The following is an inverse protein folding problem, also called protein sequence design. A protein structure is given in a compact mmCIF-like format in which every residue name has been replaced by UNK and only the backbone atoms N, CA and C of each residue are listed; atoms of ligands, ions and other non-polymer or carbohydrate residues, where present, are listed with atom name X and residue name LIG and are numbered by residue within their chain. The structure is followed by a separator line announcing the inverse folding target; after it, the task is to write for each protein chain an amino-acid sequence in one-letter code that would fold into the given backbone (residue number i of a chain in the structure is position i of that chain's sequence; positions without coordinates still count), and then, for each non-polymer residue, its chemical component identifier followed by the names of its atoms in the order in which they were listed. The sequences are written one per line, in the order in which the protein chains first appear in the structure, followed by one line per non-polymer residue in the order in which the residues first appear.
data_IF_043411601342
#
_entry.id   IF_043411601342
#
_cell.length_a   1.000
_cell.length_b   1.000
_cell.length_c   1.000
_cell.angle_alpha   90.00
_cell.angle_beta   90.00
_cell.angle_gamma   90.00
#
_symmetry.space_group_name_H-M   'P 1'
#
loop_
_entity.id
_entity.type
_entity.pdbx_description
1 polymer ?
#
# COMPACT_ATOMS: atom_id res chain seq x y z
N UNK A 1 -11.30 -18.78 27.52
CA UNK A 1 -10.88 -17.84 26.87
C UNK A 1 -9.44 -17.88 27.10
N UNK A 2 -8.47 -17.06 26.09
CA UNK A 2 -7.62 -16.98 25.41
C UNK A 2 -6.97 -15.95 26.06
N UNK A 3 -6.14 -15.57 27.14
CA UNK A 3 -5.75 -13.94 27.54
C UNK A 3 -5.03 -13.02 26.46
N UNK A 4 -5.50 -12.01 26.63
CA UNK A 4 -4.95 -10.62 25.77
C UNK A 4 -3.88 -10.40 25.43
N UNK A 5 -2.56 -10.64 26.30
CA UNK A 5 -1.69 -10.84 25.71
C UNK A 5 -0.84 -8.63 26.45
N UNK A 6 0.16 -8.90 26.60
CA UNK A 6 0.93 -7.63 26.66
C UNK A 6 0.39 -6.43 25.31
N UNK A 7 0.15 -5.13 26.34
CA UNK A 7 -0.09 -4.00 24.96
C UNK A 7 1.21 -3.36 24.90
N UNK A 8 1.37 -3.07 23.40
CA UNK A 8 2.78 -2.33 22.65
C UNK A 8 2.04 -0.70 22.76
N UNK A 9 1.52 -0.42 22.07
CA UNK A 9 0.65 0.64 21.85
C UNK A 9 -0.61 1.29 22.77
N UNK A 10 0.09 2.26 23.77
CA UNK A 10 -1.14 2.77 24.81
C UNK A 10 -1.18 4.28 24.30
N UNK A 11 -3.09 4.30 24.89
CA UNK A 11 -3.84 5.73 24.30
C UNK A 11 -4.85 5.53 23.44
N UNK A 12 -5.41 6.51 23.01
CA UNK A 12 -6.60 6.59 22.53
C UNK A 12 -6.07 6.36 20.71
N UNK A 13 -5.06 6.80 20.36
CA UNK A 13 -4.67 6.44 18.50
C UNK A 13 -5.02 5.38 17.63
N UNK A 14 -5.37 5.66 16.12
CA UNK A 14 -6.00 4.94 15.47
C UNK A 14 -4.91 3.52 15.80
N UNK A 15 -3.65 3.38 16.26
CA UNK A 15 -2.96 2.37 16.06
C UNK A 15 -3.62 1.74 17.57
N UNK A 16 -3.62 2.08 18.51
CA UNK A 16 -3.69 1.78 19.54
C UNK A 16 -5.44 0.73 19.92
N UNK A 17 -5.93 1.56 18.82
CA UNK A 17 -7.53 1.09 18.84
C UNK A 17 -7.25 -0.29 17.98
N UNK A 18 -6.66 -0.55 16.39
CA UNK A 18 -6.22 -1.03 15.97
C UNK A 18 -5.95 -2.55 16.83
N UNK A 19 -4.83 -2.03 17.47
CA UNK A 19 -4.06 -2.98 18.24
C UNK A 19 -4.90 -3.90 19.43
N UNK A 20 -5.85 -2.57 20.29
CA UNK A 20 -6.89 -3.41 20.90
C UNK A 20 -8.16 -4.79 20.07
N UNK A 21 -8.33 -4.09 18.99
CA UNK A 21 -9.32 -4.71 18.21
C UNK A 21 -8.42 -6.43 17.71
N UNK A 22 -6.89 -6.28 17.58
CA UNK A 22 -6.61 -7.33 16.93
C UNK A 22 -6.05 -9.01 17.78
N UNK A 23 -6.12 -8.02 19.58
CA UNK A 23 -6.41 -8.24 20.68
C UNK A 23 -7.03 -9.28 21.27
N UNK A 24 -7.99 -8.63 21.02
CA UNK A 24 -9.46 -9.12 21.40
C UNK A 24 -10.20 -10.07 19.99
N UNK A 25 -10.23 -10.03 18.73
CA UNK A 25 -10.09 -11.06 17.57
C UNK A 25 -9.35 -12.53 17.69
N UNK A 26 -7.74 -12.22 18.19
CA UNK A 26 -6.97 -13.37 18.28
C UNK A 26 -7.69 -13.84 19.67
N UNK A 27 -7.71 -13.13 20.95
CA UNK A 27 -8.15 -13.87 22.16
C UNK A 27 -9.35 -14.40 22.28
N UNK A 28 -10.56 -14.35 21.30
CA UNK A 28 -11.78 -14.50 21.29
C UNK A 28 -12.16 -15.11 19.74
N UNK A 29 -12.02 -14.81 18.89
CA UNK A 29 -12.50 -15.24 17.34
C UNK A 29 -11.19 -16.04 16.91
N UNK A 30 -10.00 -16.24 17.33
CA UNK A 30 -9.22 -17.38 16.60
C UNK A 30 -8.60 -18.37 18.34
N UNK A 31 -9.59 -18.28 19.10
CA UNK A 31 -8.97 -18.65 20.37
C UNK A 31 -7.29 -18.92 20.75
N UNK A 32 -6.13 -18.46 19.87
CA UNK A 32 -5.07 -18.55 19.74
C UNK A 32 -4.13 -17.75 20.91
N UNK A 33 -3.15 -18.46 21.23
CA UNK A 33 -1.85 -17.83 22.12
C UNK A 33 -1.26 -17.13 21.53
N UNK A 34 -0.95 -15.66 22.04
CA UNK A 34 0.20 -14.60 21.81
C UNK A 34 1.41 -14.75 21.69
N UNK A 35 1.95 -13.82 21.04
CA UNK A 35 3.69 -13.84 20.66
C UNK A 35 4.27 -12.75 21.69
N UNK A 36 5.16 -12.05 21.29
CA UNK A 36 5.86 -11.25 22.45
C UNK A 36 4.44 -10.13 22.77
N UNK A 37 3.72 -9.26 22.19
CA UNK A 37 2.81 -8.24 22.17
C UNK A 37 1.19 -9.36 22.29
N UNK A 38 0.35 -9.09 22.68
CA UNK A 38 -1.26 -9.16 22.30
C UNK A 38 -1.49 -9.19 20.87
N UNK A 39 -0.83 -8.33 19.69
CA UNK A 39 -1.50 -8.38 18.45
C UNK A 39 -0.39 -9.33 17.59
N UNK A 40 0.62 -10.07 18.43
CA UNK A 40 1.51 -11.04 17.70
C UNK A 40 1.05 -12.33 17.94
N UNK A 41 0.40 -13.31 17.05
CA UNK A 41 0.44 -14.67 16.82
C UNK A 41 1.20 -15.14 17.79
N UNK A 42 1.38 -16.45 18.46
CA UNK A 42 2.43 -17.27 18.95
C UNK A 42 2.81 -18.10 17.56
N UNK A 43 4.33 -18.48 17.49
CA UNK A 43 4.54 -19.63 16.21
C UNK A 43 3.68 -20.88 15.75
N UNK A 44 2.93 -21.19 16.65
CA UNK A 44 2.27 -22.36 15.79
C UNK A 44 0.93 -22.03 15.21
N UNK A 45 0.60 -20.31 15.80
CA UNK A 45 -0.91 -20.11 15.06
C UNK A 45 -0.31 -19.11 13.77
N UNK A 46 0.67 -18.92 13.54
CA UNK A 46 1.38 -18.19 12.39
C UNK A 46 1.31 -19.15 11.36
N UNK A 47 2.38 -20.38 11.96
CA UNK A 47 2.45 -20.83 10.96
C UNK A 47 1.20 -21.80 10.56
N UNK A 48 0.27 -21.68 11.02
CA UNK A 48 -1.24 -22.62 11.04
C UNK A 48 -1.97 -21.10 10.05
N UNK A 49 -1.59 -19.94 9.70
CA UNK A 49 -2.31 -19.18 8.97
C UNK A 49 -3.32 -18.13 9.38
N UNK A 50 -3.05 -18.30 10.77
CA UNK A 50 -4.26 -17.55 11.66
C UNK A 50 -4.06 -15.97 11.52
N UNK A 51 -3.52 -15.32 10.87
CA UNK A 51 -3.35 -14.08 10.71
C UNK A 51 -4.15 -13.74 9.19
N UNK A 52 -4.59 -14.56 8.48
CA UNK A 52 -5.33 -15.00 7.30
C UNK A 52 -6.90 -15.25 7.87
N UNK A 53 -7.80 -14.12 7.37
CA UNK A 53 -9.17 -14.53 7.44
C UNK A 53 -9.64 -16.21 6.79
N UNK A 54 -8.94 -15.94 5.44
CA UNK A 54 -9.97 -16.95 4.74
C UNK A 54 -8.05 -18.02 4.16
N UNK A 55 -8.07 -19.36 4.23
CA UNK A 55 -6.95 -20.05 3.97
C UNK A 55 -6.68 -19.57 2.44
N UNK A 56 -7.77 -19.34 1.48
CA UNK A 56 -6.87 -18.30 0.07
C UNK A 56 -5.94 -17.54 0.21
N UNK A 57 -6.19 -16.48 1.41
CA UNK A 57 -5.24 -15.70 1.13
C UNK A 57 -4.27 -16.02 1.96
N UNK A 58 -3.95 -16.69 2.89
CA UNK A 58 -3.15 -17.43 3.48
C UNK A 58 -1.72 -18.18 2.72
N UNK A 59 -3.18 -19.19 1.80
CA UNK A 59 -2.07 -19.25 0.59
C UNK A 59 -1.02 -18.88 -0.86
N UNK A 60 -1.94 -17.84 -0.72
CA UNK A 60 -1.39 -16.45 -1.89
C UNK A 60 -0.34 -15.75 -0.89
N UNK A 61 -0.30 -15.90 0.16
CA UNK A 61 0.44 -15.27 0.70
C UNK A 61 2.15 -16.44 0.53
N UNK A 62 1.93 -17.38 1.23
CA UNK A 62 2.72 -18.53 0.96
C UNK A 62 3.01 -18.40 -0.37
N UNK A 63 2.41 -18.47 -1.35
CA UNK A 63 2.93 -18.55 -2.98
C UNK A 63 3.86 -17.54 -2.93
N UNK A 64 3.77 -15.94 -2.80
CA UNK A 64 4.04 -14.89 -3.09
C UNK A 64 5.35 -14.94 -2.51
N UNK A 65 5.34 -15.74 -1.07
CA UNK A 65 6.98 -15.90 0.04
C UNK A 65 7.67 -16.72 -0.90
N UNK A 66 7.22 -17.86 -1.26
CA UNK A 66 8.11 -18.61 -1.97
C UNK A 66 8.71 -18.20 -3.43
N UNK A 67 7.74 -17.44 -4.34
CA UNK A 67 7.97 -16.54 -5.35
C UNK A 67 9.96 -15.61 -5.00
N UNK A 68 9.66 -15.26 -4.09
CA UNK A 68 10.98 -14.39 -3.68
C UNK A 68 10.66 -13.42 -3.01
N UNK A 69 11.25 -12.01 -3.05
CA UNK A 69 10.88 -10.70 -2.99
C UNK A 69 9.37 -9.82 -2.44
N UNK A 70 9.42 -9.41 -1.37
CA UNK A 70 8.07 -9.21 -1.31
C UNK A 70 7.27 -9.58 0.12
N UNK A 71 7.07 -10.51 0.38
CA UNK A 71 6.07 -10.93 1.73
C UNK A 71 7.61 -11.21 2.94
N UNK A 72 7.34 -10.73 3.89
CA UNK A 72 8.45 -10.52 5.12
C UNK A 72 7.76 -11.88 6.53
N UNK A 73 8.38 -12.14 6.90
CA UNK A 73 7.96 -13.24 8.17
C UNK A 73 6.53 -12.34 9.01
N UNK A 74 7.08 -11.14 9.06
CA UNK A 74 5.52 -10.24 9.98
C UNK A 74 5.01 -10.56 9.80
N UNK A 75 4.32 -10.70 8.05
CA UNK A 75 3.15 -10.72 7.52
C UNK A 75 2.31 -11.80 8.30
N UNK A 76 2.80 -13.35 8.75
CA UNK A 76 2.41 -14.31 9.09
C UNK A 76 1.91 -14.29 11.08
N UNK A 77 2.57 -13.32 11.40
CA UNK A 77 2.75 -13.10 12.83
C UNK A 77 1.72 -11.84 13.21
N UNK A 78 2.26 -11.20 12.69
CA UNK A 78 1.77 -9.71 13.26
C UNK A 78 0.71 -9.36 12.75
N UNK A 79 -0.40 -9.35 13.64
CA UNK A 79 -2.01 -8.85 13.05
C UNK A 79 -2.59 -7.30 12.75
N UNK A 80 -1.11 -6.75 13.12
CA UNK A 80 -1.13 -5.11 12.17
C UNK A 80 -0.58 -5.09 11.60
N UNK A 81 -0.09 -5.96 10.34
CA UNK A 81 0.62 -6.19 9.02
C UNK A 81 -0.88 -5.60 8.27
N UNK A 82 -0.28 -4.43 7.51
CA UNK A 82 -0.78 -3.97 6.13
C UNK A 82 -0.40 -5.11 5.10
N UNK A 83 0.42 -5.74 5.16
CA UNK A 83 0.31 -6.54 4.41
C UNK A 83 -0.22 -7.61 4.17
N UNK A 84 -0.27 -8.48 5.41
CA UNK A 84 -1.58 -9.33 5.52
C UNK A 84 -3.09 -8.61 5.80
N UNK A 85 -3.06 -7.71 5.56
CA UNK A 85 -4.63 -6.62 5.11
C UNK A 85 -4.93 -6.88 3.57
N UNK A 86 -3.88 -6.90 2.97
CA UNK A 86 -4.25 -7.03 1.72
C UNK A 86 -4.44 -7.62 1.17
N UNK A 87 -3.48 -8.98 1.54
CA UNK A 87 -3.58 -10.52 1.04
C UNK A 87 -5.32 -11.02 1.83
N UNK A 88 -5.94 -10.44 3.25
CA UNK A 88 -7.29 -11.25 3.61
C UNK A 88 -8.07 -10.16 2.76
N UNK A 89 -7.68 -8.96 1.90
CA UNK A 89 -8.90 -8.25 1.24
C UNK A 89 -8.72 -8.70 -0.47
N UNK A 90 -7.81 -8.25 -0.63
CA UNK A 90 -7.61 -8.96 -2.13
C UNK A 90 -7.30 -9.81 -2.98
N UNK A 91 -6.82 -11.39 -1.94
CA UNK A 91 -6.51 -12.66 -2.66
C UNK A 91 -7.57 -13.03 -3.20
N UNK A 92 -8.96 -13.18 -2.07
CA UNK A 92 -10.24 -13.26 -2.91
C UNK A 92 -10.78 -13.25 -3.68
N UNK A 93 -10.57 -11.65 -4.08
CA UNK A 93 -11.15 -10.84 -5.29
C UNK A 93 -10.34 -10.84 -6.57
N UNK A 94 -9.07 -11.64 -6.26
CA UNK A 94 -7.86 -11.79 -6.92
C UNK A 94 -7.99 -13.12 -8.30
N UNK A 95 -8.78 -14.13 -7.56
CA UNK A 95 -10.12 -15.04 -8.14
C UNK A 95 -11.13 -14.96 -8.64
N UNK A 96 -11.83 -13.85 -8.29
CA UNK A 96 -13.43 -13.63 -8.37
C UNK A 96 -13.60 -12.01 -9.45
N UNK A 97 -13.24 -11.98 -10.27
CA UNK A 97 -12.53 -10.52 -10.69
C UNK A 97 -13.99 -9.39 -11.31
N UNK A 98 -14.79 -10.33 -11.35
CA UNK A 98 -16.38 -9.92 -11.29
C UNK A 98 -16.91 -9.17 -9.99
N UNK A 99 -16.72 -9.63 -9.14
CA UNK A 99 -17.02 -9.79 -7.38
C UNK A 99 -15.87 -8.21 -7.26
N UNK A 100 -15.06 -8.24 -8.04
CA UNK A 100 -13.71 -7.15 -7.98
C UNK A 100 -14.04 -6.22 -8.41
N UNK A 101 -14.34 -6.09 -9.69
CA UNK A 101 -15.30 -5.02 -10.57
C UNK A 101 -16.48 -4.47 -9.95
N UNK A 102 -17.30 -5.40 -9.58
CA UNK A 102 -18.46 -4.56 -8.20
C UNK A 102 -18.07 -3.72 -7.23
N UNK A 103 -17.08 -4.54 -5.88
CA UNK A 103 -16.34 -3.82 -5.19
C UNK A 103 -15.87 -2.62 -5.81
N UNK A 104 -14.86 -2.80 -6.45
CA UNK A 104 -14.16 -1.68 -6.88
C UNK A 104 -14.44 -0.13 -7.73
N UNK A 105 -15.74 -0.68 -8.57
CA UNK A 105 -16.71 0.76 -8.71
C UNK A 105 -16.96 1.59 -7.89
N UNK A 106 -16.71 1.68 -6.59
CA UNK A 106 -16.95 2.86 -5.98
C UNK A 106 -15.88 3.70 -6.04
N UNK A 107 -14.34 3.27 -6.54
CA UNK A 107 -13.23 3.54 -6.45
C UNK A 107 -12.79 3.87 -7.17
N UNK A 108 -12.72 3.20 -8.65
CA UNK A 108 -12.26 3.47 -10.00
C UNK A 108 -13.80 4.03 -11.09
N UNK A 109 -13.13 5.12 -11.28
CA UNK A 109 -14.65 5.95 -12.10
C UNK A 109 -14.32 5.19 -13.54
N UNK A 110 -15.50 4.74 -13.87
CA UNK A 110 -15.83 4.18 -15.23
C UNK A 110 -15.38 2.93 -14.86
N UNK A 111 -15.58 2.27 -14.12
CA UNK A 111 -14.71 1.05 -14.20
C UNK A 111 -16.07 -0.07 -14.32
N UNK A 112 -15.88 -0.58 -15.49
CA UNK A 112 -16.62 -1.66 -16.42
C UNK A 112 -16.05 -3.34 -16.37
N UNK A 113 -14.90 -3.54 -16.04
CA UNK A 113 -14.08 -4.81 -15.82
C UNK A 113 -13.06 -5.01 -15.02
N UNK A 114 -12.98 -5.80 -14.05
CA UNK A 114 -11.31 -6.06 -13.61
C UNK A 114 -10.82 -7.53 -14.39
N UNK A 115 -9.55 -7.54 -15.08
CA UNK A 115 -8.73 -8.58 -15.86
C UNK A 115 -7.65 -8.99 -15.11
N UNK A 116 -7.13 -8.28 -13.91
CA UNK A 116 -6.07 -8.98 -13.17
C UNK A 116 -6.05 -8.52 -11.84
N UNK A 117 -5.58 -9.06 -10.94
CA UNK A 117 -5.09 -8.19 -9.56
C UNK A 117 -3.88 -9.12 -9.24
N UNK A 118 -2.52 -8.30 -9.19
CA UNK A 118 -1.42 -8.70 -8.36
C UNK A 118 -1.29 -8.31 -7.33
N UNK A 119 -1.01 -9.37 -6.53
CA UNK A 119 -0.27 -8.72 -4.96
C UNK A 119 0.88 -8.98 -4.98
N UNK A 120 1.70 -8.05 -4.27
CA UNK A 120 3.14 -7.68 -3.99
C UNK A 120 3.27 -7.78 -5.26
N UNK A 121 3.24 -6.45 -6.34
CA UNK A 121 4.03 -6.84 -7.51
C UNK A 121 5.24 -6.28 -7.48
N UNK A 122 6.34 -7.10 -8.11
CA UNK A 122 7.33 -6.76 -8.18
C UNK A 122 7.82 -6.02 -9.77
N UNK A 123 8.20 -4.85 -9.55
CA UNK A 123 8.15 -4.69 -11.25
C UNK A 123 9.37 -5.01 -12.23
N UNK A 124 9.61 -5.31 -13.41
CA UNK A 124 10.53 -5.48 -13.79
C UNK A 124 11.76 -4.18 -14.35
N UNK A 125 12.92 -4.38 -14.27
CA UNK A 125 14.13 -3.64 -13.05
C UNK A 125 14.39 -2.73 -13.95
N UNK A 126 14.05 -2.37 -15.51
CA UNK A 126 14.46 -1.44 -16.34
C UNK A 126 13.42 -0.14 -16.14
N UNK A 127 12.50 -0.39 -15.18
CA UNK A 127 11.33 0.59 -14.99
C UNK A 127 12.36 1.60 -14.33
N UNK A 128 12.96 1.36 -13.10
CA UNK A 128 13.30 2.14 -11.79
C UNK A 128 15.11 2.10 -12.34
N UNK A 129 15.27 1.16 -12.69
CA UNK A 129 16.73 0.50 -12.60
C UNK A 129 17.36 0.37 -10.72
N UNK A 130 16.25 0.84 -10.08
CA UNK A 130 16.09 0.26 -8.86
C UNK A 130 15.93 -1.07 -8.04
N UNK A 131 15.40 -2.55 -8.62
CA UNK A 131 15.77 -3.34 -8.37
C UNK A 131 16.83 -4.09 -7.62
N UNK A 132 16.56 -4.64 -6.52
CA UNK A 132 17.77 -5.45 -6.06
C UNK A 132 17.18 -6.59 -5.54
N UNK A 133 18.01 -7.88 -4.93
CA UNK A 133 17.60 -8.71 -4.20
C UNK A 133 16.92 -8.05 -2.98
N UNK A 134 17.12 -7.23 -2.15
CA UNK A 134 16.92 -6.85 -0.99
C UNK A 134 15.98 -5.35 -0.91
N UNK A 135 15.78 -4.60 -2.18
CA UNK A 135 15.06 -3.80 -2.57
C UNK A 135 14.64 -3.07 -3.76
N UNK A 136 14.02 -1.85 -3.91
CA UNK A 136 13.63 -1.30 -4.95
C UNK A 136 11.82 -1.12 -4.78
N UNK A 137 10.93 -0.03 -5.83
CA UNK A 137 9.99 0.19 -5.43
C UNK A 137 9.14 -0.53 -6.10
N UNK A 138 8.75 -1.47 -5.01
CA UNK A 138 7.65 -2.74 -5.44
C UNK A 138 6.24 -2.26 -4.71
N UNK A 139 5.31 -2.68 -5.17
CA UNK A 139 3.55 -2.03 -4.85
C UNK A 139 2.22 -3.23 -4.26
N UNK A 140 2.05 -3.30 -3.29
CA UNK A 140 1.36 -3.78 -2.61
C UNK A 140 0.05 -5.20 -3.61
N UNK A 141 -0.55 -3.76 -4.33
CA UNK A 141 -1.39 -4.21 -5.25
C UNK A 141 -0.71 -3.76 -6.87
N UNK A 142 -1.23 -4.30 -7.51
CA UNK A 142 -1.21 -3.68 -9.70
C UNK A 142 -2.59 -4.24 -10.20
N UNK A 143 -3.36 -3.64 -10.43
CA UNK A 143 -4.57 -3.92 -10.62
C UNK A 143 -4.72 -3.28 -12.52
N UNK A 144 -5.35 -4.69 -13.33
CA UNK A 144 -5.25 -3.89 -14.67
C UNK A 144 -7.15 -4.33 -15.14
N UNK A 145 -7.63 -3.71 -16.12
CA UNK A 145 -9.25 -3.67 -16.29
C UNK A 145 -9.03 -2.50 -17.68
N UNK A 146 -10.79 -2.58 -17.91
CA UNK A 146 -11.21 -1.49 -18.78
C UNK A 146 -11.96 -0.61 -17.67
N UNK A 147 -12.25 0.39 -18.45
CA UNK A 147 -13.19 1.36 -17.75
C UNK A 147 -13.86 1.99 -19.27
N UNK A 148 -14.62 2.91 -19.07
CA UNK A 148 -15.59 3.68 -20.04
C UNK A 148 -14.69 4.34 -21.54
N UNK A 149 -13.31 4.60 -20.29
CA UNK A 149 -12.35 5.85 -21.08
C UNK A 149 -11.17 4.52 -21.80
N UNK A 150 -11.24 2.88 -21.93
CA UNK A 150 -10.22 2.52 -22.16
C UNK A 150 -9.46 1.39 -21.04
N UNK A 151 -8.68 0.49 -21.38
CA UNK A 151 -7.51 0.10 -20.71
C UNK A 151 -7.08 1.00 -19.45
N UNK A 152 -7.17 0.16 -18.41
CA UNK A 152 -6.24 0.85 -17.33
C UNK A 152 -5.41 0.42 -16.37
N UNK A 153 -4.44 0.95 -15.76
CA UNK A 153 -3.69 -0.06 -14.84
C UNK A 153 -3.78 0.89 -13.28
N UNK A 154 -3.70 0.57 -12.20
CA UNK A 154 -3.83 0.44 -10.88
C UNK A 154 -2.92 0.15 -9.81
N UNK A 155 -2.20 1.13 -9.78
CA UNK A 155 -1.06 0.73 -8.30
C UNK A 155 -1.80 1.00 -7.07
N UNK A 156 -1.83 0.29 -6.21
CA UNK A 156 -2.24 0.32 -4.55
C UNK A 156 -1.24 0.02 -3.84
N UNK A 157 -1.11 1.15 -2.82
CA UNK A 157 -0.33 1.13 -1.88
C UNK A 157 -0.91 1.04 -0.83
N UNK A 158 -1.24 -0.49 0.11
CA UNK A 158 -2.00 -0.66 1.33
C UNK A 158 -1.03 -0.25 2.61
N UNK A 159 -1.92 0.63 3.51
CA UNK A 159 -1.65 1.15 4.46
C UNK A 159 -2.57 0.75 5.75
N UNK A 160 -2.60 -0.10 6.99
CA UNK A 160 -3.47 -0.39 7.93
C UNK A 160 -2.70 0.95 9.70
N UNK A 161 -2.10 0.35 10.24
CA UNK A 161 -2.08 0.98 11.26
C UNK A 161 -0.57 2.12 11.16
N UNK A 162 0.93 1.92 9.78
CA UNK A 162 1.42 3.22 9.73
C UNK A 162 1.20 4.22 10.20
N UNK A 163 1.69 5.46 10.88
CA UNK A 163 1.49 6.61 11.19
C UNK A 163 2.85 7.30 9.91
N UNK A 164 3.01 6.92 9.14
CA UNK A 164 3.26 7.74 7.84
C UNK A 164 3.69 6.89 6.86
N UNK A 165 4.17 7.72 5.47
CA UNK A 165 4.33 6.51 4.28
C UNK A 165 5.75 6.56 4.20
N UNK A 166 6.71 5.89 3.49
CA UNK A 166 7.86 5.88 3.19
C UNK A 166 8.99 7.04 2.64
N UNK A 167 9.80 7.78 3.19
CA UNK A 167 10.63 8.85 3.21
C UNK A 167 11.76 8.86 2.09
N UNK A 168 12.06 9.58 2.07
CA UNK A 168 13.27 9.66 0.64
C UNK A 168 14.36 9.30 1.40
N UNK A 169 14.68 8.18 0.95
CA UNK A 169 16.16 7.29 1.28
C UNK A 169 17.66 8.18 1.80
N UNK A 170 17.40 9.45 0.74
CA UNK A 170 18.82 10.36 1.32
C UNK A 170 18.59 11.71 2.24
N UNK A 171 17.42 11.57 2.96
CA UNK A 171 16.38 12.71 4.02
C UNK A 171 16.37 11.73 5.25
N UNK A 172 16.46 9.74 5.02
CA UNK A 172 16.18 9.09 6.23
C UNK A 172 16.90 10.04 7.52
N UNK A 173 16.24 9.88 8.39
CA UNK A 173 16.79 10.38 10.22
C UNK A 173 17.92 9.41 10.36
N UNK A 174 19.40 9.95 11.29
CA UNK A 174 20.11 9.21 11.48
C UNK A 174 21.13 9.15 10.03
N UNK A 175 21.15 9.72 8.69
CA UNK A 175 22.26 9.62 8.01
C UNK A 175 23.49 10.36 8.06
N UNK A 176 23.41 11.35 8.88
CA UNK A 176 24.42 12.32 9.00
C UNK A 176 25.33 11.82 10.10
N UNK A 177 24.64 10.89 11.25
CA UNK A 177 25.23 10.51 12.44
C UNK A 177 26.13 9.00 11.96
N UNK A 178 25.18 8.53 10.69
CA UNK A 178 26.17 7.24 10.15
C UNK A 178 27.28 7.54 8.86
N UNK A 179 27.68 9.11 8.80
CA UNK A 179 28.56 9.39 7.57
C UNK A 179 28.18 9.53 6.69
N UNK A 180 27.06 9.05 6.13
CA UNK A 180 26.16 8.74 4.94
C UNK A 180 25.74 10.10 4.05
N UNK A 181 25.84 10.01 3.10
CA UNK A 181 25.25 11.13 2.06
C UNK A 181 23.84 11.52 2.74
N UNK A 182 23.61 13.46 2.70
CA UNK A 182 22.57 13.08 3.09
C UNK A 182 22.13 14.55 1.46
N UNK A 183 20.68 14.43 1.39
CA UNK A 183 19.99 15.54 0.18
C UNK A 183 20.40 16.68 0.91
N UNK A 184 20.41 18.13 0.02
CA UNK A 184 20.74 19.07 0.13
C UNK A 184 19.06 19.93 0.61
N UNK A 185 18.71 20.12 1.46
CA UNK A 185 17.33 20.93 1.60
C UNK A 185 16.80 21.89 0.24
N UNK A 186 17.73 22.59 -0.27
CA UNK A 186 17.95 23.53 -1.81
C UNK A 186 18.17 23.13 -2.79
N UNK A 187 18.25 21.78 -3.02
CA UNK A 187 18.46 20.86 -4.11
C UNK A 187 17.92 21.50 -5.44
N UNK A 188 18.06 21.70 -6.73
CA UNK A 188 17.81 22.46 -7.73
C UNK A 188 16.99 21.01 -8.65
N UNK A 189 15.92 20.33 -7.96
CA UNK A 189 15.78 19.35 -8.69
C UNK A 189 15.00 20.21 -9.64
N UNK A 190 14.42 21.26 -9.75
CA UNK A 190 13.93 22.04 -10.89
C UNK A 190 14.50 22.18 -12.32
N UNK A 191 15.56 22.75 -12.17
CA UNK A 191 17.01 23.17 -13.24
C UNK A 191 17.72 21.91 -13.64
N UNK A 192 17.69 21.12 -12.34
CA UNK A 192 18.40 19.62 -13.22
C UNK A 192 17.90 18.51 -11.92
N UNK A 193 17.11 17.70 -12.92
CA UNK A 193 17.14 16.49 -12.47
C UNK A 193 18.39 15.59 -11.84
N UNK A 194 19.38 15.74 -12.02
CA UNK A 194 20.76 15.41 -11.67
C UNK A 194 20.92 15.67 -10.69
N UNK A 195 20.50 16.88 -9.95
CA UNK A 195 21.07 17.60 -8.29
C UNK A 195 20.24 16.43 -7.38
N UNK A 196 19.08 15.28 -7.79
CA UNK A 196 18.92 14.15 -7.02
C UNK A 196 19.63 13.17 -6.80
N UNK A 197 19.88 12.68 -5.30
CA UNK A 197 21.14 12.00 -4.77
C UNK A 197 20.51 10.32 -5.51
N UNK A 198 19.41 10.10 -5.89
CA UNK A 198 18.54 8.65 -6.13
C UNK A 198 19.18 8.89 -7.95
N UNK A 199 18.97 9.74 -8.83
CA UNK A 199 19.72 9.94 -10.06
C UNK A 199 21.27 9.65 -9.76
N UNK A 200 21.84 10.89 -9.21
CA UNK A 200 23.55 10.93 -9.29
C UNK A 200 24.21 9.64 -8.34
N UNK A 201 23.71 9.68 -7.62
CA UNK A 201 24.37 8.31 -6.56
C UNK A 201 23.96 7.20 -7.06
N UNK A 202 23.01 6.58 -7.64
CA UNK A 202 22.36 5.21 -7.53
C UNK A 202 22.11 5.23 -8.89
N UNK A 203 21.83 5.84 -10.24
CA UNK A 203 21.40 6.12 -11.72
C UNK A 203 19.90 5.42 -11.69
N UNK A 204 18.62 5.95 -10.57
CA UNK A 204 17.43 5.73 -10.79
C UNK A 204 17.14 6.57 -11.56
N UNK A 205 16.10 5.97 -11.93
CA UNK A 205 15.67 6.54 -13.44
C UNK A 205 13.82 7.26 -12.79
N UNK A 206 13.47 7.73 -11.65
CA UNK A 206 12.05 8.19 -11.33
C UNK A 206 11.82 9.35 -12.18
N UNK A 207 12.59 10.21 -11.86
CA UNK A 207 12.59 11.98 -12.47
C UNK A 207 12.49 11.82 -13.94
N UNK A 208 13.19 10.66 -14.63
CA UNK A 208 12.88 10.52 -16.06
C UNK A 208 11.89 10.04 -16.65
N UNK A 209 11.41 8.90 -15.27
CA UNK A 209 9.61 8.41 -15.77
C UNK A 209 8.69 9.75 -15.37
N UNK A 210 8.98 10.27 -14.73
CA UNK A 210 8.05 11.15 -14.08
C UNK A 210 8.20 12.20 -15.17
N UNK A 211 8.95 12.32 -16.13
CA UNK A 211 9.14 13.73 -17.20
C UNK A 211 8.55 13.28 -18.27
N UNK A 212 9.13 11.93 -18.69
CA UNK A 212 8.54 10.91 -19.83
C UNK A 212 7.02 10.68 -19.60
N UNK A 213 5.96 10.47 -18.90
CA UNK A 213 4.73 10.44 -18.53
C UNK A 213 4.20 11.64 -18.14
N UNK A 214 4.79 13.13 -18.08
CA UNK A 214 4.23 14.47 -17.70
C UNK A 214 3.41 14.42 -16.56
N UNK A 215 3.86 13.43 -15.95
CA UNK A 215 2.84 13.03 -14.48
C UNK A 215 2.74 14.28 -13.20
N UNK A 216 3.98 15.74 -13.24
CA UNK A 216 3.57 16.91 -12.61
C UNK A 216 2.95 17.79 -13.43
N UNK A 217 2.31 18.70 -12.69
CA UNK A 217 1.75 20.33 -13.12
C UNK A 217 3.07 20.95 -13.49
N UNK A 218 3.00 22.14 -14.04
CA UNK A 218 4.22 22.64 -15.20
C UNK A 218 4.50 23.65 -13.77
N UNK A 219 3.92 23.84 -12.64
CA UNK A 219 4.34 24.84 -12.03
C UNK A 219 4.62 23.88 -10.38
N UNK A 220 4.53 22.63 -10.28
CA UNK A 220 4.90 21.48 -9.34
C UNK A 220 5.48 21.50 -8.38
N UNK A 221 7.08 22.03 -9.11
CA UNK A 221 8.71 22.14 -8.52
C UNK A 221 8.99 23.55 -8.25
N UNK A 222 9.03 23.83 -6.93
CA UNK A 222 9.97 24.71 -6.18
C UNK A 222 11.33 25.65 -7.33
N UNK A 223 11.41 26.33 -6.90
CA UNK A 223 12.51 27.61 -7.46
C UNK A 223 13.29 26.69 -6.52
N UNK A 224 13.24 26.35 -5.46
CA UNK A 224 14.52 25.25 -4.26
C UNK A 224 13.95 24.27 -3.70
N UNK A 225 15.00 23.57 -3.43
CA UNK A 225 14.06 22.28 -3.08
C UNK A 225 13.13 21.14 -3.20
N UNK A 226 13.40 19.54 -2.81
CA UNK A 226 12.48 18.85 -3.32
C UNK A 226 11.32 18.66 -3.00
N UNK A 227 9.96 18.22 -3.30
CA UNK A 227 9.13 17.84 -3.03
C UNK A 227 8.38 16.86 -2.34
N UNK A 228 9.38 15.92 -2.65
CA UNK A 228 9.35 14.67 -2.79
C UNK A 228 10.28 14.14 -1.48
N UNK A 229 10.82 15.04 -0.47
CA UNK A 229 11.93 14.78 0.59
C UNK A 229 11.18 14.08 1.57
N UNK A 230 10.04 14.40 1.43
CA UNK A 230 8.90 13.51 2.99
C UNK A 230 8.50 12.18 2.36
N UNK A 231 7.00 12.04 3.09
CA UNK A 231 6.07 10.94 3.00
C UNK A 231 5.55 10.79 1.62
N UNK A 232 5.66 12.35 0.91
CA UNK A 232 5.37 12.25 -0.71
C UNK A 232 6.17 11.07 -1.61
N UNK A 233 7.39 10.94 -1.42
CA UNK A 233 7.89 10.32 -2.08
C UNK A 233 7.49 8.78 -2.61
N UNK A 234 6.93 8.41 -1.59
CA UNK A 234 6.52 6.83 -1.53
C UNK A 234 4.75 7.16 -2.28
N UNK A 235 4.12 8.17 -2.64
CA UNK A 235 3.06 8.70 -3.03
C UNK A 235 3.49 9.09 -4.71
N UNK A 236 4.57 9.34 -5.09
CA UNK A 236 5.48 10.14 -6.42
C UNK A 236 6.05 8.63 -7.15
N UNK A 237 6.35 8.02 -5.89
CA UNK A 237 6.86 6.71 -7.47
C UNK A 237 6.04 5.75 -7.59
N UNK A 238 4.90 5.62 -6.55
CA UNK A 238 4.17 4.68 -6.86
C UNK A 238 3.09 5.10 -8.38
N UNK A 239 2.72 6.34 -7.93
CA UNK A 239 2.27 7.03 -9.33
C UNK A 239 2.59 7.12 -10.91
N UNK A 240 4.06 7.01 -10.65
CA UNK A 240 5.24 6.93 -11.70
C UNK A 240 5.74 5.19 -12.22
N UNK A 241 5.18 4.75 -10.96
CA UNK A 241 5.16 3.52 -11.34
C UNK A 241 4.01 2.66 -12.18
N UNK A 242 2.76 3.56 -11.75
CA UNK A 242 1.65 3.17 -12.54
C UNK A 242 1.45 3.53 -13.87
N UNK A 243 1.98 4.71 -14.07
CA UNK A 243 2.26 4.87 -15.38
C UNK A 243 3.28 4.24 -16.72
N UNK A 244 4.68 3.50 -15.70
CA UNK A 244 4.92 2.81 -16.42
C UNK A 244 4.26 1.48 -16.80
N UNK A 245 3.59 0.72 -15.52
CA UNK A 245 3.03 -0.66 -15.99
C UNK A 245 1.91 -0.25 -16.90
N UNK A 246 1.29 0.70 -17.15
CA UNK A 246 0.16 1.22 -18.37
C UNK A 246 0.37 1.32 -19.40
N UNK A 247 1.81 1.95 -19.56
CA UNK A 247 2.86 2.32 -20.98
C UNK A 247 2.88 0.33 -21.51
N UNK A 248 3.19 -0.38 -20.66
CA UNK A 248 4.15 -1.75 -20.87
C UNK A 248 2.94 -2.76 -21.53
N UNK A 249 1.59 -2.50 -20.81
CA UNK A 249 0.40 -3.16 -20.80
C UNK A 249 -0.28 -2.88 -21.59
N UNK A 250 0.15 -1.54 -22.47
CA UNK A 250 -0.75 -0.72 -23.50
C UNK A 250 -2.05 -0.14 -22.77
N UNK A 251 -2.20 -0.03 -21.72
CA UNK A 251 -3.15 1.25 -20.81
C UNK A 251 -2.85 2.43 -21.02
N UNK A 252 -4.50 2.87 -21.43
CA UNK A 252 -4.34 4.18 -21.46
C UNK A 252 -4.34 5.35 -20.40
N UNK A 253 -4.65 4.47 -19.60
CA UNK A 253 -4.92 5.15 -18.27
C UNK A 253 -4.03 4.19 -16.77
N UNK A 254 -3.36 5.52 -15.87
CA UNK A 254 -2.51 5.05 -15.35
C UNK A 254 -3.39 5.55 -13.80
N UNK A 255 -3.19 5.47 -12.67
CA UNK A 255 -3.83 5.62 -11.64
C UNK A 255 -2.93 4.59 -10.08
N UNK A 256 -3.36 5.50 -9.43
CA UNK A 256 -2.61 5.27 -7.76
C UNK A 256 -3.42 5.50 -6.88
N UNK A 257 -3.33 4.33 -5.96
CA UNK A 257 -4.19 4.62 -4.54
C UNK A 257 -3.78 4.46 -3.92
N UNK A 258 -4.34 4.28 -2.59
CA UNK A 258 -3.87 4.43 -1.26
C UNK A 258 -5.28 4.02 -0.75
N UNK A 259 -4.90 2.52 0.21
CA UNK A 259 -5.83 1.82 0.71
C UNK A 259 -5.52 1.55 2.03
N UNK A 260 -6.42 2.40 2.89
CA UNK A 260 -6.63 3.12 4.11
C UNK A 260 -7.52 3.47 4.90
N UNK A 261 -7.53 3.31 6.10
CA UNK A 261 -9.08 4.04 6.96
C UNK A 261 -8.46 5.60 6.59
N UNK A 262 -9.72 6.33 6.47
CA UNK A 262 -9.62 7.45 6.80
C UNK A 262 -9.26 8.11 8.05
N UNK A 263 -9.75 7.10 9.00
CA UNK A 263 -9.30 7.15 10.37
C UNK A 263 -8.25 7.40 11.30
N UNK A 264 -7.44 6.94 9.82
CA UNK A 264 -5.80 7.08 10.42
C UNK A 264 -5.17 8.15 10.28
N UNK A 265 -5.39 9.58 11.04
CA UNK A 265 -5.14 10.58 10.98
C UNK A 265 -3.51 10.67 11.12
N UNK A 266 -2.86 10.10 12.06
CA UNK A 266 -1.33 10.30 11.88
C UNK A 266 -0.79 9.60 10.65
N UNK A 267 -1.13 8.43 9.77
CA UNK A 267 -0.60 8.77 8.26
C UNK A 267 -1.25 9.92 7.48
N UNK A 268 -2.46 9.95 7.69
CA UNK A 268 -3.31 10.95 6.48
C UNK A 268 -3.04 12.43 6.86
N UNK A 269 -3.13 13.07 8.09
CA UNK A 269 -3.17 14.25 8.54
C UNK A 269 -4.33 14.93 7.95
N UNK A 270 -5.80 13.87 8.28
CA UNK A 270 -7.10 14.57 7.77
C UNK A 270 -7.29 15.03 6.74
N UNK A 271 -6.46 13.74 5.76
CA UNK A 271 -6.26 14.43 4.47
C UNK A 271 -5.33 15.31 3.74
N UNK A 272 -4.12 15.84 4.23
CA UNK A 272 -3.91 16.72 3.96
C UNK A 272 -2.34 16.14 2.91
N UNK A 273 -2.01 14.67 3.91
CA UNK A 273 -0.92 14.22 2.12
C UNK A 273 -1.63 13.98 1.69
N UNK A 274 -2.94 13.41 1.36
CA UNK A 274 -2.82 13.18 -0.17
C UNK A 274 -3.05 14.56 -0.81
N UNK A 275 -4.26 15.50 0.06
CA UNK A 275 -4.27 17.17 -1.29
C UNK A 275 -3.17 17.36 -1.39
N UNK A 276 -2.05 17.35 -0.29
CA UNK A 276 -0.87 18.03 -0.96
C UNK A 276 -0.02 17.61 -2.21
N UNK A 277 -0.12 16.07 -2.25
CA UNK A 277 0.29 15.80 -3.40
C UNK A 277 -0.55 15.62 -4.43
N UNK A 278 -1.67 15.52 -4.59
CA UNK A 278 -2.55 15.76 -5.71
C UNK A 278 -2.58 17.34 -6.25
N UNK A 279 -1.84 18.34 -5.45
CA UNK A 279 -1.72 19.79 -6.04
C UNK A 279 -0.48 19.86 -6.35
N UNK A 280 0.23 19.01 -6.33
CA UNK A 280 1.51 18.55 -7.30
C UNK A 280 1.04 17.64 -8.74
N UNK A 281 0.22 17.30 -8.86
CA UNK A 281 -0.04 16.69 -10.20
C UNK A 281 -0.75 17.24 -11.19
N UNK A 282 -0.18 17.00 -13.00
CA UNK A 282 -1.38 17.36 -13.83
C UNK A 282 -3.01 16.95 -13.80
N UNK A 283 -3.20 15.32 -13.35
CA UNK A 283 -4.16 15.28 -13.03
C UNK A 283 -4.82 14.82 -11.64
N UNK A 284 -5.20 15.17 -10.87
CA UNK A 284 -5.12 14.98 -9.70
C UNK A 284 -6.37 13.98 -9.13
N UNK A 285 -7.17 13.40 -10.18
CA UNK A 285 -7.86 12.51 -9.74
C UNK A 285 -7.69 11.34 -10.34
N UNK A 286 -6.04 11.20 -10.65
CA UNK A 286 -5.65 9.79 -10.84
C UNK A 286 -4.92 8.98 -9.39
N UNK A 287 -5.01 9.95 -8.24
CA UNK A 287 -4.24 9.77 -6.79
C UNK A 287 -5.82 9.60 -6.20
N UNK A 288 -6.43 8.41 -5.74
CA UNK A 288 -7.40 8.33 -4.59
C UNK A 288 -7.24 7.31 -3.29
N UNK A 289 -8.16 7.84 -2.69
CA UNK A 289 -8.09 6.93 -1.10
C UNK A 289 -9.11 5.69 -1.28
N UNK A 290 -9.10 4.37 -1.45
CA UNK A 290 -9.74 3.66 -1.37
C UNK A 290 -9.48 3.24 0.60
N UNK A 291 -10.68 4.20 1.03
CA UNK A 291 -11.16 3.74 2.31
C UNK A 291 -11.60 3.07 2.44
N UNK A 292 -10.86 2.31 3.61
CA UNK A 292 -11.35 0.71 4.56
C UNK A 292 -12.22 0.50 4.72
N UNK A 293 -12.99 1.36 5.53
CA UNK A 293 -13.85 1.11 5.74
C UNK A 293 -15.42 0.81 5.06
N UNK A 294 -15.33 2.11 3.34
CA UNK A 294 -16.15 2.07 2.33
C UNK A 294 -15.80 0.62 1.81
N UNK A 295 -14.47 -0.01 1.85
CA UNK A 295 -14.34 -0.87 0.78
C UNK A 295 -14.70 -2.04 1.35
N UNK A 296 -14.63 -2.74 2.79
CA UNK A 296 -15.35 -3.14 3.77
C UNK A 296 -17.01 -3.32 3.27
N UNK A 297 -17.42 -1.81 3.38
CA UNK A 297 -18.94 -2.56 3.15
C UNK A 297 -19.48 -2.53 2.27
N UNK A 298 -18.66 -2.30 0.76
CA UNK A 298 -18.71 -2.66 -0.52
C UNK A 298 -18.68 -4.17 -0.58
N UNK A 299 -17.47 -4.75 -0.08
CA UNK A 299 -17.20 -5.96 0.00
C UNK A 299 -18.54 -6.73 1.02
N UNK A 300 -19.25 -6.51 2.12
CA UNK A 300 -20.10 -7.06 2.77
C UNK A 300 -21.44 -7.26 1.79
N UNK A 301 -21.86 -5.71 1.22
CA UNK A 301 -22.44 -5.81 0.36
C UNK A 301 -23.01 -6.42 -1.15
N UNK A 302 -22.45 -6.75 -1.46
CA UNK A 302 -21.83 -7.79 -2.57
C UNK A 302 -21.39 -9.22 -2.58
N UNK A 303 -20.70 -9.47 -1.42
CA UNK A 303 -20.51 -10.88 -1.34
C UNK A 303 -21.56 -11.96 -1.41
N UNK A 304 -21.33 -12.66 -2.49
CA UNK A 304 -22.28 -14.20 -2.45
C UNK A 304 -22.89 -14.78 -1.20
N UNK A 305 -23.97 -15.27 -0.90
CA UNK A 305 -23.60 -16.34 0.73
C UNK A 305 -22.65 -17.03 1.18
N UNK A 306 -22.01 -17.78 -0.11
CA UNK A 306 -20.86 -18.50 0.11
C UNK A 306 -19.83 -17.96 0.54
N UNK A 307 -19.57 -16.59 0.39
CA UNK A 307 -18.38 -15.76 0.99
C UNK A 307 -18.97 -14.66 2.13
N UNK A 308 -19.92 -14.95 2.74
CA UNK A 308 -20.33 -13.66 3.77
C UNK A 308 -19.22 -14.22 5.08
N UNK A 309 -19.20 -15.74 5.15
CA UNK A 309 -17.75 -15.72 6.23
C UNK A 309 -16.74 -15.06 5.87
N UNK A 310 -16.27 -15.15 4.91
CA UNK A 310 -15.18 -13.84 4.85
C UNK A 310 -15.55 -12.00 4.99
N UNK A 311 -16.31 -12.11 4.54
CA UNK A 311 -16.62 -10.67 4.75
C UNK A 311 -16.93 -10.50 6.48
N UNK A 312 -17.55 -10.90 6.81
CA UNK A 312 -18.23 -11.00 8.34
C UNK A 312 -16.38 -10.96 8.61
N UNK A 313 -15.81 -11.42 8.63
CA UNK A 313 -13.89 -11.97 9.51
C UNK A 313 -13.51 -10.69 9.26
N UNK A 314 -13.59 -9.94 7.74
CA UNK A 314 -12.89 -9.09 7.53
C UNK A 314 -13.01 -7.48 8.55
N UNK A 315 -14.87 -7.53 8.09
CA UNK A 315 -15.57 -6.46 9.40
C UNK A 315 -15.18 -6.33 10.79
N UNK A 316 -14.72 -7.61 11.50
CA UNK A 316 -14.27 -8.17 13.01
C UNK A 316 -12.91 -7.43 13.29
N UNK A 317 -12.36 -7.89 12.09
CA UNK A 317 -10.63 -7.17 12.10
C UNK A 317 -10.38 -5.88 11.73
N UNK A 318 -11.05 -5.03 10.86
CA UNK A 318 -11.05 -4.53 10.37
C UNK A 318 -11.77 -3.08 10.41
N UNK A 319 -13.05 -3.24 10.45
CA UNK A 319 -14.23 -2.63 10.34
C UNK A 319 -13.75 -1.56 12.25
N UNK A 320 -14.45 0.10 11.81
CA UNK A 320 -14.92 0.54 12.75
C UNK A 320 -13.86 0.90 13.63
N UNK A 321 -12.82 1.06 13.73
CA UNK A 321 -11.41 1.23 14.18
C UNK A 321 -11.16 2.97 14.48
#
# INVERSE_FOLDING_TARGET
MTELGPIYTKGASYRARAEARQREYRARVLGVAHGEYGHFLAPEAAIGGKNFVVDEAFHAARARQRAGKGVAPRTFENMLSSQAMCFNIFAPLSTRLDLAAEVLRSFIPGLTKVTAIHIEHTPAGDIFNDQTGRGGVDCDLLIEGTTTAGAFVQVVETKFVEPEFSVCGFRKPGRVTKGLAVCPDDVDVRGDRDACLYVRSKGYTYWRRSDQFAVLADDALPASGCPFSDARWQLWVNLVLAHAEAERRGAANARFGVCSSSKNAALLRDGQVLDGFRSLLRDSETVQLFDLEVLLDRIESLVPGKLAGWAARLSDRYRGI
#
